data_IF_156489336897
#
_entry.id   IF_156489336897
#
_cell.length_a   1.000
_cell.length_b   1.000
_cell.length_c   1.000
_cell.angle_alpha   90.00
_cell.angle_beta   90.00
_cell.angle_gamma   90.00
#
_symmetry.space_group_name_H-M   'P 1'
#
loop_
_entity.id
_entity.type
_entity.pdbx_description
1 polymer ?
#
# COMPACT_ATOMS: atom_id res chain seq x y z
N UNK A 1 -46.68 21.18 -47.36
CA UNK A 1 -46.46 20.39 -48.24
C UNK A 1 -45.97 19.28 -47.13
N UNK A 2 -46.96 17.71 -47.42
CA UNK A 2 -46.53 16.75 -46.53
C UNK A 2 -44.71 16.38 -46.71
N UNK A 3 -44.10 16.12 -45.70
CA UNK A 3 -42.85 15.83 -45.60
C UNK A 3 -42.29 14.90 -46.74
N UNK A 4 -41.67 14.81 -47.71
CA UNK A 4 -41.14 14.12 -48.63
C UNK A 4 -39.94 14.37 -48.34
N UNK A 5 -39.02 13.33 -47.63
CA UNK A 5 -37.09 12.46 -47.37
C UNK A 5 -36.34 12.92 -48.66
N UNK A 6 -37.11 12.99 -50.24
CA UNK A 6 -36.73 13.53 -51.26
C UNK A 6 -35.89 14.54 -50.74
N UNK A 7 -36.97 15.53 -51.27
CA UNK A 7 -36.95 16.85 -50.96
C UNK A 7 -36.05 17.14 -50.13
N UNK A 8 -36.55 17.04 -48.65
CA UNK A 8 -35.54 16.99 -47.27
C UNK A 8 -33.91 17.18 -47.66
N UNK A 9 -33.36 16.07 -48.74
CA UNK A 9 -31.89 15.91 -48.40
C UNK A 9 -31.84 16.85 -49.90
N UNK A 10 -32.13 17.46 -50.89
CA UNK A 10 -31.91 17.85 -52.12
C UNK A 10 -32.00 20.08 -51.33
N UNK A 11 -32.48 19.96 -50.60
CA UNK A 11 -32.47 21.69 -49.49
C UNK A 11 -30.66 21.56 -48.93
N UNK A 12 -30.59 23.27 -49.70
CA UNK A 12 -29.13 23.34 -49.11
C UNK A 12 -29.35 24.03 -47.84
N UNK A 13 -28.06 24.71 -47.39
CA UNK A 13 -27.95 25.38 -46.04
C UNK A 13 -28.68 26.58 -45.77
N UNK A 14 -29.38 27.02 -44.75
CA UNK A 14 -30.62 28.74 -45.19
C UNK A 14 -31.85 28.61 -45.60
N UNK A 15 -31.98 27.03 -46.48
CA UNK A 15 -33.02 26.77 -46.58
C UNK A 15 -34.14 26.03 -45.84
N UNK A 16 -35.57 26.02 -46.30
CA UNK A 16 -36.59 25.35 -45.06
C UNK A 16 -37.84 25.33 -46.00
N UNK A 17 -38.75 24.28 -45.60
CA UNK A 17 -40.38 24.24 -45.91
C UNK A 17 -41.12 24.26 -44.53
N UNK A 18 -42.03 24.49 -44.77
CA UNK A 18 -43.36 24.11 -44.05
C UNK A 18 -44.19 22.63 -43.90
N UNK A 19 -44.44 22.32 -42.91
CA UNK A 19 -44.82 20.63 -43.16
C UNK A 19 -46.40 21.19 -42.73
N UNK A 20 -47.35 20.94 -43.72
CA UNK A 20 -48.93 21.80 -44.08
C UNK A 20 -49.54 21.10 -43.03
N UNK A 21 -49.25 20.11 -42.72
CA UNK A 21 -50.69 19.03 -41.89
C UNK A 21 -50.21 19.59 -40.35
N UNK A 22 -48.52 20.43 -39.99
CA UNK A 22 -48.52 20.61 -38.82
C UNK A 22 -47.71 22.08 -38.69
N UNK A 23 -49.40 23.04 -38.45
CA UNK A 23 -49.02 24.43 -38.16
C UNK A 23 -47.32 24.86 -37.25
N UNK A 24 -46.96 25.82 -38.15
CA UNK A 24 -45.79 26.16 -37.51
C UNK A 24 -44.36 25.50 -37.61
N UNK A 25 -44.22 23.88 -37.85
CA UNK A 25 -43.41 22.98 -37.69
C UNK A 25 -42.75 23.14 -39.04
N UNK A 26 -40.94 23.57 -38.83
CA UNK A 26 -40.57 23.68 -40.08
C UNK A 26 -39.43 22.51 -40.10
N UNK A 27 -39.35 22.13 -41.20
CA UNK A 27 -38.03 21.37 -41.25
C UNK A 27 -36.59 22.28 -42.31
N UNK A 28 -35.39 22.92 -41.70
CA UNK A 28 -34.56 23.44 -41.67
C UNK A 28 -33.87 22.79 -41.94
N UNK A 29 -32.64 23.08 -42.57
CA UNK A 29 -31.11 22.66 -43.18
C UNK A 29 -30.08 23.87 -42.54
N UNK A 30 -29.93 23.81 -41.61
CA UNK A 30 -28.34 24.60 -40.81
C UNK A 30 -27.05 24.33 -42.05
N UNK A 31 -26.22 24.88 -41.58
CA UNK A 31 -24.52 24.52 -42.23
C UNK A 31 -23.76 22.92 -41.93
N UNK A 32 -24.68 22.46 -40.67
CA UNK A 32 -24.13 21.52 -39.79
C UNK A 32 -25.49 20.48 -39.40
N UNK A 33 -26.21 20.96 -39.85
CA UNK A 33 -27.52 20.09 -39.30
C UNK A 33 -28.79 19.93 -39.91
N UNK A 34 -29.54 19.16 -40.27
CA UNK A 34 -31.31 19.02 -41.10
C UNK A 34 -31.84 18.61 -39.60
N UNK A 35 -33.06 19.92 -38.90
CA UNK A 35 -34.03 19.90 -38.00
C UNK A 35 -35.32 20.25 -38.43
N UNK A 36 -36.22 19.51 -37.44
CA UNK A 36 -37.30 20.17 -37.11
C UNK A 36 -37.24 21.32 -35.99
N UNK A 37 -37.97 21.83 -35.94
CA UNK A 37 -37.98 23.53 -35.83
C UNK A 37 -39.23 23.80 -35.73
N UNK A 38 -40.27 23.71 -34.31
CA UNK A 38 -41.70 24.62 -33.87
C UNK A 38 -41.32 25.71 -34.03
N UNK A 39 -42.07 26.62 -34.73
CA UNK A 39 -41.37 28.36 -34.76
C UNK A 39 -43.07 29.33 -34.68
N UNK A 40 -43.27 29.78 -33.66
CA UNK A 40 -44.86 29.81 -33.03
C UNK A 40 -44.31 31.53 -32.58
N UNK A 41 -45.69 32.15 -32.28
CA UNK A 41 -45.90 33.39 -31.74
C UNK A 41 -46.25 32.86 -29.93
N UNK A 42 -45.35 33.30 -28.82
CA UNK A 42 -45.41 32.73 -27.58
C UNK A 42 -46.80 33.35 -27.19
N UNK A 43 -47.18 32.92 -26.47
CA UNK A 43 -48.77 33.64 -25.62
C UNK A 43 -48.82 34.18 -24.64
N UNK A 44 -47.23 34.62 -24.17
CA UNK A 44 -46.67 35.45 -23.17
C UNK A 44 -46.66 36.69 -23.59
N UNK A 45 -45.70 36.96 -24.17
CA UNK A 45 -44.97 37.78 -24.75
C UNK A 45 -45.37 38.57 -26.06
N UNK A 46 -46.11 37.67 -27.40
CA UNK A 46 -46.34 37.26 -28.35
C UNK A 46 -45.62 37.93 -29.30
N UNK A 47 -44.38 37.13 -29.00
CA UNK A 47 -42.77 37.72 -30.14
C UNK A 47 -42.88 36.21 -30.30
N UNK A 48 -42.61 36.25 -31.84
CA UNK A 48 -41.87 34.94 -32.57
C UNK A 48 -40.98 34.29 -31.78
N UNK A 49 -40.83 33.11 -31.74
CA UNK A 49 -40.15 32.30 -31.04
C UNK A 49 -39.89 30.95 -31.80
N UNK A 50 -39.08 30.00 -31.36
CA UNK A 50 -38.72 28.77 -32.19
C UNK A 50 -38.12 27.72 -30.84
N UNK A 51 -38.45 26.72 -31.17
CA UNK A 51 -37.80 25.39 -30.46
C UNK A 51 -37.67 24.21 -31.67
N UNK A 52 -36.22 23.90 -31.62
CA UNK A 52 -35.62 22.68 -31.90
C UNK A 52 -36.15 21.69 -31.65
N UNK A 53 -37.07 21.14 -32.27
CA UNK A 53 -37.72 19.30 -32.16
C UNK A 53 -36.51 18.29 -32.01
N UNK A 54 -35.74 17.94 -33.06
CA UNK A 54 -35.03 17.06 -33.59
C UNK A 54 -34.13 17.03 -34.69
N UNK A 55 -33.44 16.54 -35.37
CA UNK A 55 -32.30 16.54 -35.64
C UNK A 55 -32.66 15.13 -36.95
N UNK A 56 -33.08 15.52 -38.19
CA UNK A 56 -32.92 14.25 -39.11
C UNK A 56 -31.62 13.44 -39.48
N UNK A 57 -31.63 12.66 -39.73
CA UNK A 57 -32.85 11.27 -39.84
C UNK A 57 -32.87 10.89 -38.51
N UNK A 58 -32.03 11.40 -37.72
CA UNK A 58 -32.35 10.44 -36.15
C UNK A 58 -33.66 10.51 -35.52
N UNK A 59 -34.15 12.11 -36.12
CA UNK A 59 -35.90 12.11 -35.17
C UNK A 59 -36.48 11.60 -36.77
N UNK A 60 -37.58 11.05 -36.73
CA UNK A 60 -38.90 10.94 -37.86
C UNK A 60 -39.50 11.98 -37.87
N UNK A 61 -40.11 11.96 -38.97
CA UNK A 61 -41.41 12.96 -39.17
C UNK A 61 -42.14 12.55 -38.25
N UNK A 62 -42.92 11.24 -37.73
CA UNK A 62 -43.54 10.84 -37.05
C UNK A 62 -43.57 11.31 -35.40
N UNK A 63 -42.10 10.85 -34.95
CA UNK A 63 -42.16 11.38 -34.30
C UNK A 63 -41.81 13.38 -33.61
N UNK A 64 -41.42 13.65 -34.93
CA UNK A 64 -41.64 15.26 -35.17
C UNK A 64 -42.55 15.96 -34.82
N UNK A 65 -43.95 15.02 -35.47
CA UNK A 65 -45.21 15.82 -35.49
C UNK A 65 -45.88 15.32 -33.41
N UNK A 66 -45.18 13.82 -33.06
CA UNK A 66 -45.83 13.80 -31.93
C UNK A 66 -44.95 14.64 -30.91
N UNK A 67 -43.83 15.22 -31.24
CA UNK A 67 -43.25 16.38 -30.14
C UNK A 67 -43.54 17.49 -30.59
N UNK A 68 -43.83 18.17 -31.57
CA UNK A 68 -44.84 19.47 -31.85
C UNK A 68 -46.09 19.67 -31.44
N UNK A 69 -47.23 18.19 -31.52
CA UNK A 69 -48.08 18.06 -30.82
C UNK A 69 -48.09 18.19 -29.23
N UNK A 70 -46.82 18.10 -28.02
CA UNK A 70 -47.42 18.81 -27.07
C UNK A 70 -46.68 19.82 -26.59
N UNK A 71 -45.87 20.29 -27.47
CA UNK A 71 -45.61 21.74 -28.04
C UNK A 71 -46.24 22.70 -28.10
N UNK A 72 -47.60 22.12 -29.31
CA UNK A 72 -48.67 22.78 -29.37
C UNK A 72 -50.06 23.12 -28.27
N UNK A 73 -49.87 22.24 -27.62
CA UNK A 73 -50.52 21.92 -26.54
C UNK A 73 -49.80 22.92 -25.24
N UNK A 74 -48.95 22.77 -24.92
CA UNK A 74 -48.44 23.51 -24.56
C UNK A 74 -48.89 24.91 -24.32
N UNK A 75 -48.37 25.66 -25.77
CA UNK A 75 -49.17 26.93 -25.91
C UNK A 75 -50.23 27.00 -25.94
N UNK A 76 -50.97 26.05 -26.86
CA UNK A 76 -52.86 26.47 -26.20
C UNK A 76 -53.45 26.54 -24.76
N UNK A 77 -52.17 25.87 -23.82
CA UNK A 77 -52.54 26.10 -22.62
C UNK A 77 -51.62 27.96 -21.86
N UNK A 78 -51.77 28.75 -23.05
CA UNK A 78 -51.04 29.75 -22.03
C UNK A 78 -49.46 29.81 -22.55
N UNK A 79 -48.87 28.69 -22.26
CA UNK A 79 -47.68 28.54 -21.89
C UNK A 79 -46.60 28.58 -22.96
N UNK A 80 -44.85 29.03 -22.36
CA UNK A 80 -44.10 29.50 -23.39
C UNK A 80 -43.53 28.28 -23.13
N UNK A 81 -43.44 27.34 -24.62
CA UNK A 81 -42.81 25.96 -24.53
C UNK A 81 -41.07 26.15 -24.82
N UNK A 82 -40.63 27.33 -25.48
CA UNK A 82 -39.05 27.73 -25.34
C UNK A 82 -38.60 28.09 -23.68
N UNK A 83 -39.34 28.47 -23.08
CA UNK A 83 -39.23 29.08 -21.60
C UNK A 83 -39.44 28.12 -20.87
N UNK A 84 -40.69 26.90 -20.95
CA UNK A 84 -40.79 25.60 -19.78
C UNK A 84 -39.80 24.55 -20.48
N UNK A 85 -39.35 24.23 -21.45
CA UNK A 85 -37.78 23.55 -22.12
C UNK A 85 -36.58 24.22 -21.50
N UNK A 86 -36.18 25.42 -21.20
CA UNK A 86 -35.20 25.92 -20.34
C UNK A 86 -35.18 25.66 -18.82
N UNK A 87 -36.84 26.08 -18.31
CA UNK A 87 -37.13 25.72 -16.73
C UNK A 87 -36.71 24.48 -16.48
N UNK A 88 -37.09 23.51 -17.56
CA UNK A 88 -36.78 21.74 -16.88
C UNK A 88 -35.51 21.45 -17.09
N UNK A 89 -34.70 21.99 -17.95
CA UNK A 89 -33.76 21.72 -18.14
C UNK A 89 -32.63 22.34 -16.88
N UNK A 90 -33.04 23.64 -16.85
CA UNK A 90 -32.54 24.34 -15.31
C UNK A 90 -32.44 23.44 -14.45
N UNK A 91 -33.66 23.02 -14.07
CA UNK A 91 -34.53 21.98 -12.93
C UNK A 91 -33.42 20.79 -12.53
N UNK A 92 -33.58 20.04 -14.04
CA UNK A 92 -32.59 18.78 -14.11
C UNK A 92 -31.33 19.05 -13.66
N UNK A 93 -30.92 20.27 -14.07
CA UNK A 93 -28.90 20.35 -13.92
C UNK A 93 -29.04 20.81 -12.17
N UNK A 94 -30.08 21.41 -11.81
CA UNK A 94 -29.97 21.45 -10.16
C UNK A 94 -30.08 19.85 -9.70
N UNK A 95 -30.88 19.13 -9.83
CA UNK A 95 -31.31 17.86 -8.85
C UNK A 95 -30.44 17.00 -9.66
N UNK A 96 -29.64 17.06 -11.03
CA UNK A 96 -28.23 16.65 -11.06
C UNK A 96 -27.05 16.88 -10.10
N UNK A 97 -26.99 17.93 -9.93
CA UNK A 97 -25.69 18.28 -9.12
C UNK A 97 -26.29 18.48 -7.53
N UNK A 98 -27.54 18.37 -6.91
CA UNK A 98 -27.98 18.35 -5.93
C UNK A 98 -27.79 16.56 -5.25
N UNK A 99 -28.14 15.83 -6.32
CA UNK A 99 -28.01 14.19 -6.30
C UNK A 99 -26.39 13.98 -6.07
N UNK A 100 -25.48 14.91 -6.54
CA UNK A 100 -24.10 14.91 -6.94
C UNK A 100 -23.31 15.21 -5.51
N UNK A 101 -23.75 16.51 -4.65
CA UNK A 101 -23.34 16.67 -3.71
C UNK A 101 -24.16 16.08 -2.71
N UNK A 102 -25.23 15.02 -2.81
CA UNK A 102 -25.96 14.26 -1.86
C UNK A 102 -24.57 13.02 -1.86
N UNK A 103 -24.85 12.41 -2.97
CA UNK A 103 -23.78 11.20 -3.21
C UNK A 103 -22.13 11.38 -2.73
N UNK A 104 -22.02 12.73 -2.64
CA UNK A 104 -20.65 13.33 -2.62
C UNK A 104 -20.43 13.54 -0.89
N UNK A 105 -21.33 13.52 0.08
CA UNK A 105 -21.69 13.45 1.25
C UNK A 105 -22.08 12.30 1.99
N UNK A 106 -22.89 11.42 0.92
CA UNK A 106 -22.56 10.25 2.05
C UNK A 106 -20.91 9.42 2.57
N UNK A 107 -21.29 9.02 3.13
CA UNK A 107 -19.60 8.36 4.23
C UNK A 107 -19.98 7.13 2.91
N UNK A 108 -18.73 6.54 2.59
CA UNK A 108 -18.60 4.74 2.00
C UNK A 108 -17.19 4.54 2.79
N UNK A 109 -17.11 3.17 2.67
CA UNK A 109 -16.28 2.48 2.85
C UNK A 109 -14.96 3.00 2.64
N UNK A 110 -15.13 3.27 1.24
CA UNK A 110 -13.62 3.84 0.36
C UNK A 110 -13.42 5.32 0.45
N UNK A 111 -14.37 6.01 1.15
CA UNK A 111 -14.37 7.83 1.71
C UNK A 111 -13.61 7.60 2.97
N UNK A 112 -14.12 6.10 3.80
CA UNK A 112 -13.78 6.24 5.38
C UNK A 112 -12.41 5.77 5.33
N UNK A 113 -11.70 4.76 4.02
CA UNK A 113 -10.41 4.64 4.52
C UNK A 113 -9.82 5.30 3.85
N UNK A 114 -10.15 6.53 2.67
CA UNK A 114 -9.15 7.90 2.40
C UNK A 114 -9.16 8.67 3.11
N UNK A 115 -10.03 8.77 4.03
CA UNK A 115 -9.81 10.37 5.49
C UNK A 115 -8.98 9.08 6.33
N UNK A 116 -9.17 7.95 6.96
CA UNK A 116 -7.80 7.36 7.11
C UNK A 116 -6.34 7.43 6.86
N UNK A 117 -6.28 7.17 5.58
CA UNK A 117 -5.25 7.56 5.13
C UNK A 117 -4.86 8.90 4.95
N UNK A 118 -5.21 9.68 4.89
CA UNK A 118 -4.91 11.46 5.58
C UNK A 118 -4.54 11.90 6.22
N UNK A 119 -5.50 11.67 7.12
CA UNK A 119 -5.86 12.00 8.43
C UNK A 119 -4.72 11.42 9.48
N UNK A 120 -4.48 9.80 9.09
CA UNK A 120 -3.58 9.35 10.42
C UNK A 120 -2.31 8.90 9.49
N UNK A 121 -2.93 7.65 8.54
CA UNK A 121 -1.79 7.12 8.39
C UNK A 121 -0.38 8.25 7.47
N UNK A 122 -0.86 8.75 6.84
CA UNK A 122 0.20 9.84 5.94
C UNK A 122 1.13 10.39 7.08
N UNK A 123 0.30 10.89 8.30
CA UNK A 123 0.83 11.76 9.25
C UNK A 123 1.73 11.85 10.41
N UNK A 124 1.19 9.73 10.69
CA UNK A 124 2.01 9.00 11.78
C UNK A 124 2.33 8.05 11.31
N UNK A 125 3.00 7.45 10.12
CA UNK A 125 3.22 6.07 9.74
C UNK A 125 4.96 6.84 8.51
N UNK A 126 5.61 6.10 8.93
CA UNK A 126 6.66 6.54 7.66
C UNK A 126 6.25 5.71 6.12
N UNK A 127 7.27 6.16 5.44
CA UNK A 127 6.74 6.38 4.02
C UNK A 127 6.38 4.49 3.52
N UNK A 128 7.06 4.02 4.04
CA UNK A 128 7.12 2.50 3.18
C UNK A 128 5.74 1.72 3.96
N UNK A 129 5.64 1.99 4.88
CA UNK A 129 4.86 1.27 5.78
C UNK A 129 3.54 2.23 5.50
N UNK A 130 3.32 3.48 5.01
CA UNK A 130 1.99 4.17 4.59
C UNK A 130 1.75 3.72 3.49
N UNK A 131 2.38 3.69 2.50
CA UNK A 131 2.62 2.81 0.85
C UNK A 131 1.98 1.60 1.48
N UNK A 132 2.62 0.68 2.48
CA UNK A 132 2.02 -0.79 2.17
C UNK A 132 0.21 -0.72 2.76
N UNK A 133 0.19 0.35 3.14
CA UNK A 133 -0.95 0.45 4.09
C UNK A 133 -2.00 1.15 2.85
N UNK A 134 -1.83 1.87 1.84
CA UNK A 134 -2.68 2.11 1.49
C UNK A 134 -2.52 1.06 0.13
N UNK A 135 -1.51 0.00 -0.36
CA UNK A 135 -1.66 -0.86 -0.96
C UNK A 135 -2.54 -1.89 -0.70
N UNK A 136 -2.57 -2.00 0.78
CA UNK A 136 -3.47 -3.28 0.88
C UNK A 136 -5.60 -2.63 0.99
N UNK A 137 -5.22 -1.58 1.55
CA UNK A 137 -6.87 -0.86 1.57
C UNK A 137 -6.76 -0.98 -0.11
N UNK A 138 -5.83 -0.47 -0.83
CA UNK A 138 -6.62 -0.16 -2.29
C UNK A 138 -6.88 -1.50 -3.00
N UNK A 139 -5.96 -2.80 -2.40
CA UNK A 139 -6.23 -4.43 -2.75
C UNK A 139 -7.56 -4.49 -2.62
N UNK A 140 -8.13 -3.97 -1.44
CA UNK A 140 -9.47 -4.79 -1.24
C UNK A 140 -10.43 -3.85 -1.72
N UNK A 141 -10.85 -2.56 -1.64
CA UNK A 141 -11.24 -1.82 -2.73
C UNK A 141 -11.77 -1.97 -3.59
N UNK A 142 -10.51 -2.61 -4.52
CA UNK A 142 -11.01 -2.68 -5.63
C UNK A 142 -11.02 -4.54 -6.14
N UNK A 143 -11.44 -5.37 -5.44
CA UNK A 143 -11.22 -6.51 -5.41
C UNK A 143 -12.72 -7.00 -4.80
N UNK A 144 -13.24 -6.20 -4.58
CA UNK A 144 -14.92 -5.62 -3.45
C UNK A 144 -15.44 -4.45 -4.06
N UNK A 145 -15.81 -3.80 -5.08
CA UNK A 145 -16.02 -2.49 -5.98
C UNK A 145 -17.58 -2.66 -4.57
N UNK A 146 -18.81 -3.36 -4.49
CA UNK A 146 -19.64 -3.45 -4.03
C UNK A 146 -19.03 -3.18 -2.78
N UNK A 147 -18.63 -3.65 -1.79
CA UNK A 147 -18.40 -3.23 -0.70
C UNK A 147 -17.66 -1.89 -0.20
N UNK A 148 -17.08 -1.85 -1.53
CA UNK A 148 -15.94 -0.14 -1.52
C UNK A 148 -17.27 1.33 -1.27
N UNK A 149 -18.08 1.29 -1.96
CA UNK A 149 -19.32 2.05 -2.35
C UNK A 149 -20.16 1.76 -0.91
N UNK A 150 -20.63 0.77 0.08
CA UNK A 150 -21.01 0.58 0.90
C UNK A 150 -21.21 1.38 2.23
N UNK A 151 -22.10 2.38 2.53
CA UNK A 151 -22.08 2.74 3.93
C UNK A 151 -21.64 2.10 5.14
N UNK A 152 -20.34 2.61 5.41
CA UNK A 152 -19.73 1.92 6.66
C UNK A 152 -20.58 1.33 7.86
N UNK A 153 -21.62 1.86 7.93
CA UNK A 153 -22.53 1.62 9.06
C UNK A 153 -23.50 0.34 8.84
N UNK A 154 -23.72 0.21 7.11
CA UNK A 154 -24.44 -1.12 6.65
C UNK A 154 -23.78 -2.12 6.88
N UNK A 155 -21.80 -2.09 6.88
CA UNK A 155 -21.17 -2.71 7.11
C UNK A 155 -21.25 -4.24 8.50
N UNK A 156 -22.44 -5.35 8.58
CA UNK A 156 -22.64 -6.13 9.62
C UNK A 156 -21.22 -7.24 9.45
N UNK A 157 -21.47 -8.25 10.20
CA UNK A 157 -20.66 -8.89 10.52
C UNK A 157 -20.17 -9.99 9.30
N UNK A 158 -21.34 -10.48 8.73
CA UNK A 158 -21.27 -11.26 7.15
C UNK A 158 -20.85 -10.69 6.56
N UNK A 159 -21.05 -9.49 6.23
CA UNK A 159 -20.45 -8.55 5.09
C UNK A 159 -18.69 -8.48 5.11
N UNK A 160 -18.36 -8.07 6.83
CA UNK A 160 -16.97 -8.36 7.11
C UNK A 160 -16.34 -9.41 6.80
N UNK A 161 -17.17 -10.55 7.32
CA UNK A 161 -16.28 -11.93 7.25
C UNK A 161 -16.33 -12.56 5.60
N UNK A 162 -17.51 -12.28 4.95
CA UNK A 162 -17.06 -12.06 3.52
C UNK A 162 -15.80 -11.93 2.70
N UNK A 163 -15.93 -10.30 2.76
CA UNK A 163 -14.93 -9.19 2.21
C UNK A 163 -13.63 -10.12 2.58
N UNK A 164 -13.19 -10.69 3.79
CA UNK A 164 -12.04 -11.45 4.24
C UNK A 164 -12.11 -12.55 3.72
N UNK A 165 -12.78 -13.30 3.76
CA UNK A 165 -12.59 -14.85 2.98
C UNK A 165 -12.00 -15.03 1.95
N UNK A 166 -12.28 -13.70 0.92
CA UNK A 166 -11.68 -13.88 -0.34
C UNK A 166 -10.44 -14.22 -0.26
N UNK A 167 -9.42 -13.60 1.16
CA UNK A 167 -7.94 -13.72 1.20
C UNK A 167 -7.54 -14.94 2.10
N UNK A 168 -8.39 -15.54 2.74
CA UNK A 168 -8.05 -16.84 3.94
C UNK A 168 -6.93 -17.60 3.05
N UNK A 169 -6.80 -17.64 1.76
CA UNK A 169 -6.11 -19.11 1.65
C UNK A 169 -4.42 -18.21 1.92
N UNK A 170 -4.34 -17.14 1.79
CA UNK A 170 -2.99 -16.23 2.32
C UNK A 170 -3.52 -15.76 3.82
N UNK A 171 -3.06 -16.21 4.94
CA UNK A 171 -3.89 -15.91 6.22
C UNK A 171 -2.99 -14.82 6.03
N UNK A 172 -1.70 -14.62 6.65
CA UNK A 172 -0.91 -13.45 6.66
C UNK A 172 -1.31 -12.31 6.40
N UNK A 173 -2.11 -12.50 5.28
CA UNK A 173 -2.78 -11.24 4.30
C UNK A 173 -3.73 -10.77 4.70
N UNK A 174 -4.74 -11.60 5.08
CA UNK A 174 -6.42 -11.10 5.55
C UNK A 174 -5.62 -10.86 6.87
N UNK A 175 -4.85 -11.68 7.61
CA UNK A 175 -4.53 -10.87 9.14
C UNK A 175 -4.43 -9.83 9.57
N UNK A 176 -3.83 -9.13 8.15
CA UNK A 176 -3.42 -7.89 7.72
C UNK A 176 -4.46 -6.91 7.18
N UNK A 177 -5.45 -7.16 6.31
CA UNK A 177 -6.44 -6.60 6.35
C UNK A 177 -7.49 -6.20 6.98
N UNK A 178 -7.70 -7.62 7.48
CA UNK A 178 -8.41 -7.03 9.43
C UNK A 178 -8.31 -6.17 10.42
N UNK A 179 -6.85 -6.17 9.89
CA UNK A 179 -6.05 -5.54 11.08
C UNK A 179 -6.12 -3.64 10.70
N UNK A 180 -6.13 -3.67 9.40
CA UNK A 180 -6.13 -2.29 8.53
C UNK A 180 -7.12 -1.39 8.92
N UNK A 181 -8.26 -2.70 8.34
CA UNK A 181 -9.78 -2.15 7.98
C UNK A 181 -10.39 -2.12 9.27
N UNK A 182 -9.73 -2.49 10.66
CA UNK A 182 -10.21 -2.28 12.05
C UNK A 182 -9.43 -1.00 12.79
N UNK A 183 -8.39 -0.69 11.69
CA UNK A 183 -7.82 0.41 12.56
C UNK A 183 -8.94 1.79 11.62
N UNK A 184 -8.86 1.43 10.35
CA UNK A 184 -10.05 2.43 9.49
C UNK A 184 -11.47 2.80 10.63
N UNK A 185 -11.83 1.66 10.68
CA UNK A 185 -13.24 1.84 11.89
C UNK A 185 -13.23 2.71 12.99
N UNK A 186 -11.89 1.92 13.82
CA UNK A 186 -11.53 3.01 15.09
C UNK A 186 -11.03 4.58 14.73
N UNK A 187 -10.53 4.93 13.70
CA UNK A 187 -10.06 6.06 13.07
C UNK A 187 -11.88 6.71 12.61
N UNK A 188 -12.74 6.53 11.93
CA UNK A 188 -14.09 6.22 11.57
C UNK A 188 -14.79 7.00 13.15
N UNK A 189 -14.54 6.28 14.02
CA UNK A 189 -15.05 6.21 15.71
C UNK A 189 -14.64 7.66 16.03
N UNK A 190 -13.29 7.92 16.34
CA UNK A 190 -12.43 8.94 16.75
C UNK A 190 -12.92 10.19 15.99
N UNK A 191 -12.72 10.30 14.94
CA UNK A 191 -13.08 11.60 13.89
C UNK A 191 -14.65 11.48 14.17
N UNK A 192 -15.20 11.12 14.38
CA UNK A 192 -16.64 11.38 14.44
C UNK A 192 -17.64 11.20 13.29
N UNK A 193 -17.28 10.25 12.47
CA UNK A 193 -17.62 9.83 11.28
C UNK A 193 -18.75 8.85 11.39
N UNK A 194 -18.35 7.15 12.42
CA UNK A 194 -19.32 6.57 12.34
C UNK A 194 -19.96 6.99 14.04
N UNK A 195 -21.14 6.69 13.93
CA UNK A 195 -22.01 6.81 15.50
C UNK A 195 -21.10 5.76 16.04
N UNK A 196 -21.32 6.03 17.67
CA UNK A 196 -21.13 4.77 18.29
C UNK A 196 -21.61 3.74 18.80
N UNK A 197 -22.48 3.63 18.13
CA UNK A 197 -23.43 1.99 17.83
C UNK A 197 -23.08 1.09 16.89
N UNK A 198 -22.11 1.99 15.72
CA UNK A 198 -21.57 1.37 14.79
C UNK A 198 -20.78 0.08 15.29
N UNK A 199 -20.43 -1.31 14.95
CA UNK A 199 -19.81 -2.03 15.43
C UNK A 199 -18.65 -1.93 14.60
N UNK A 200 -17.65 -1.96 15.35
CA UNK A 200 -16.52 -2.38 14.45
C UNK A 200 -16.32 -3.95 14.39
N UNK A 201 -16.91 -4.79 13.46
CA UNK A 201 -16.20 -6.04 13.30
C UNK A 201 -15.72 -6.79 13.25
N UNK A 202 -14.46 -5.73 12.47
CA UNK A 202 -12.82 -5.87 12.01
C UNK A 202 -12.30 -6.54 12.98
N UNK A 203 -12.45 -5.61 14.23
CA UNK A 203 -11.86 -6.39 15.65
C UNK A 203 -12.29 -7.39 16.22
N UNK A 204 -13.38 -8.01 15.76
CA UNK A 204 -14.03 -9.97 16.39
C UNK A 204 -13.47 -10.63 15.58
N UNK A 205 -14.43 -10.85 14.09
CA UNK A 205 -14.01 -11.78 13.46
C UNK A 205 -12.65 -11.97 12.81
N UNK A 206 -12.60 -13.44 13.25
CA UNK A 206 -11.42 -14.32 12.83
C UNK A 206 -10.45 -13.63 14.23
N UNK A 207 -10.53 -13.41 15.15
CA UNK A 207 -9.49 -13.37 16.38
C UNK A 207 -8.87 -14.08 16.34
N UNK A 208 -7.44 -14.46 16.55
CA UNK A 208 -6.74 -15.18 16.40
C UNK A 208 -6.52 -16.98 15.60
N UNK A 209 -7.05 -16.56 14.39
CA UNK A 209 -7.99 -17.69 13.79
C UNK A 209 -6.53 -17.58 12.54
N UNK A 210 -6.28 -16.58 11.94
CA UNK A 210 -5.14 -16.14 10.98
C UNK A 210 -4.01 -16.00 10.85
N UNK A 211 -3.46 -17.65 11.39
CA UNK A 211 -2.20 -17.86 11.25
C UNK A 211 -1.30 -18.49 9.96
N UNK A 212 -0.39 -18.27 9.99
CA UNK A 212 0.07 -18.85 8.22
C UNK A 212 0.56 -19.97 9.15
N UNK A 213 -0.23 -21.20 8.16
CA UNK A 213 0.14 -22.72 7.69
C UNK A 213 1.40 -23.37 7.69
N UNK A 214 2.59 -22.25 7.65
CA UNK A 214 3.20 -22.41 6.93
C UNK A 214 3.11 -23.18 5.52
N UNK A 215 4.37 -23.93 4.95
CA UNK A 215 4.27 -24.51 3.23
C UNK A 215 5.43 -25.84 3.61
N UNK A 216 5.09 -26.81 3.10
CA UNK A 216 5.73 -27.92 3.02
C UNK A 216 7.00 -27.79 1.75
N UNK A 217 8.30 -27.99 1.96
CA UNK A 217 9.34 -27.64 1.00
C UNK A 217 10.11 -28.90 1.55
N UNK A 218 10.31 -29.81 0.24
CA UNK A 218 10.73 -31.12 0.44
C UNK A 218 10.98 -31.97 1.57
N UNK A 219 9.97 -32.27 2.41
CA UNK A 219 9.38 -33.05 3.64
C UNK A 219 9.21 -31.92 4.46
N UNK A 220 9.63 -30.72 4.79
CA UNK A 220 9.68 -29.92 6.28
C UNK A 220 8.41 -28.87 6.07
N UNK A 221 8.01 -28.97 7.02
CA UNK A 221 7.44 -27.32 7.27
C UNK A 221 7.99 -26.67 7.70
N UNK A 222 7.83 -25.56 6.59
CA UNK A 222 8.54 -23.88 6.60
C UNK A 222 7.39 -22.82 7.07
N UNK A 223 8.09 -21.74 7.76
CA UNK A 223 7.42 -20.42 8.27
C UNK A 223 6.32 -20.80 9.51
N UNK A 224 6.21 -21.72 9.80
CA UNK A 224 5.37 -22.10 11.28
C UNK A 224 6.05 -21.99 12.36
N UNK A 225 7.03 -21.74 12.11
CA UNK A 225 8.18 -21.89 13.79
C UNK A 225 9.45 -20.69 13.43
N UNK A 226 9.87 -19.50 13.97
CA UNK A 226 10.65 -19.28 14.00
C UNK A 226 12.04 -19.96 14.11
N UNK A 227 12.92 -19.86 13.01
CA UNK A 227 14.23 -20.78 12.86
C UNK A 227 15.34 -20.36 13.93
N UNK A 228 16.11 -21.29 14.27
CA UNK A 228 17.41 -20.82 15.19
C UNK A 228 18.03 -21.91 14.41
N UNK A 229 19.41 -21.37 14.09
CA UNK A 229 20.28 -22.16 14.17
C UNK A 229 20.84 -22.96 15.34
N UNK A 230 21.19 -23.99 15.44
CA UNK A 230 21.95 -24.96 16.25
C UNK A 230 23.43 -25.01 16.08
N UNK A 231 23.87 -25.49 17.60
CA UNK A 231 26.06 -24.96 17.14
C UNK A 231 26.12 -25.67 16.11
N UNK A 232 26.11 -26.85 15.80
CA UNK A 232 26.56 -27.91 14.70
C UNK A 232 26.48 -26.83 12.98
N UNK A 233 25.01 -26.26 13.21
CA UNK A 233 24.69 -25.89 11.86
C UNK A 233 25.27 -24.61 11.69
N UNK A 234 25.63 -24.07 12.89
CA UNK A 234 26.22 -22.41 12.91
C UNK A 234 27.68 -22.65 12.67
N UNK A 235 28.55 -23.59 12.97
CA UNK A 235 29.84 -24.02 12.65
C UNK A 235 30.17 -24.58 11.21
N UNK A 236 29.01 -25.39 10.92
CA UNK A 236 29.18 -25.64 9.10
C UNK A 236 28.41 -24.68 7.97
N UNK A 237 27.87 -23.63 8.82
CA UNK A 237 27.57 -22.09 7.77
C UNK A 237 28.90 -21.54 7.42
N UNK A 238 29.48 -21.37 9.11
CA UNK A 238 30.28 -20.36 8.92
C UNK A 238 31.97 -20.49 8.28
N UNK A 239 32.01 -22.48 8.02
CA UNK A 239 33.39 -22.61 7.20
C UNK A 239 32.55 -22.31 5.90
N UNK A 240 31.27 -23.07 5.28
CA UNK A 240 30.41 -22.65 3.84
C UNK A 240 30.66 -21.20 3.64
N UNK A 241 30.56 -20.04 4.28
CA UNK A 241 30.15 -18.68 3.93
C UNK A 241 31.17 -18.35 3.35
N UNK A 242 32.30 -18.72 2.57
CA UNK A 242 33.54 -18.00 1.67
C UNK A 242 32.50 -18.30 0.38
N UNK A 243 31.90 -19.84 0.22
CA UNK A 243 31.53 -19.77 -1.21
C UNK A 243 29.96 -18.23 -1.56
N UNK A 244 29.80 -17.98 -0.59
CA UNK A 244 29.04 -16.38 -0.93
C UNK A 244 29.81 -14.94 -1.82
N UNK A 245 29.04 -14.45 -2.56
CA UNK A 245 29.88 -13.43 -3.34
C UNK A 245 30.27 -12.54 -2.12
N UNK A 246 31.85 -11.57 -1.86
CA UNK A 246 31.78 -11.20 -0.94
C UNK A 246 30.87 -10.31 0.05
N UNK A 247 29.94 -9.64 -0.85
CA UNK A 247 29.03 -8.91 -0.37
C UNK A 247 28.40 -9.52 0.54
N UNK A 248 27.63 -11.13 0.26
CA UNK A 248 26.87 -11.50 1.16
C UNK A 248 27.40 -12.03 2.58
N UNK A 249 28.55 -12.49 1.83
CA UNK A 249 29.33 -13.02 2.94
C UNK A 249 29.59 -12.06 4.23
N UNK A 250 29.96 -10.90 3.74
CA UNK A 250 30.53 -9.42 4.91
C UNK A 250 28.82 -9.28 5.50
N UNK A 251 28.05 -9.31 4.65
CA UNK A 251 26.61 -9.01 5.35
C UNK A 251 25.82 -10.10 5.77
N UNK A 252 26.03 -11.30 5.89
CA UNK A 252 25.65 -12.49 6.98
C UNK A 252 26.41 -12.61 8.10
N UNK A 253 28.09 -12.63 7.80
CA UNK A 253 28.92 -12.04 8.91
C UNK A 253 28.45 -11.84 10.26
N UNK A 254 27.84 -10.03 9.37
CA UNK A 254 27.45 -9.14 10.15
C UNK A 254 26.52 -9.56 11.08
N UNK A 255 25.52 -9.84 10.05
CA UNK A 255 24.13 -9.96 11.01
C UNK A 255 24.57 -11.00 12.57
N UNK A 256 25.39 -12.05 12.21
CA UNK A 256 25.98 -12.73 13.24
C UNK A 256 26.65 -12.44 14.73
N UNK A 257 27.96 -11.35 13.90
CA UNK A 257 28.44 -10.71 14.79
C UNK A 257 28.07 -9.54 15.79
N UNK A 258 26.92 -8.88 15.03
CA UNK A 258 26.62 -8.06 15.64
C UNK A 258 24.94 -7.89 16.27
N UNK A 259 24.41 -9.27 15.64
CA UNK A 259 23.08 -8.84 16.32
C UNK A 259 21.88 -7.85 15.58
N UNK A 260 22.68 -7.06 14.68
CA UNK A 260 21.44 -5.85 14.16
C UNK A 260 20.60 -6.23 13.56
N UNK A 261 19.68 -5.30 12.86
CA UNK A 261 18.95 -5.51 11.46
C UNK A 261 19.61 -5.45 10.03
N UNK A 262 19.70 -6.70 8.86
CA UNK A 262 20.07 -5.65 8.02
C UNK A 262 19.36 -4.79 7.06
N UNK A 263 18.95 -4.24 7.61
CA UNK A 263 18.43 -2.89 6.91
C UNK A 263 19.29 -1.62 7.76
N UNK A 264 19.84 -2.06 9.10
CA UNK A 264 21.03 -1.37 9.69
C UNK A 264 22.14 -1.52 9.17
N UNK A 265 22.63 -3.04 8.75
CA UNK A 265 23.41 -3.28 8.14
C UNK A 265 23.99 -2.64 6.95
N UNK A 266 22.92 -2.81 6.10
CA UNK A 266 23.30 -2.24 5.14
C UNK A 266 23.22 -0.76 4.54
N UNK A 267 22.26 0.02 5.48
CA UNK A 267 22.36 1.06 5.73
C UNK A 267 23.48 2.16 6.80
N UNK A 268 25.03 1.23 7.39
CA UNK A 268 26.07 1.64 7.87
C UNK A 268 26.84 2.69 6.78
N UNK A 269 26.95 3.79 7.24
CA UNK A 269 27.62 4.87 6.14
C UNK A 269 29.28 4.82 7.25
N UNK A 270 30.16 5.51 6.26
CA UNK A 270 31.57 5.70 6.84
C UNK A 270 31.41 6.50 8.11
N UNK A 271 30.49 7.44 8.15
CA UNK A 271 30.50 8.80 8.91
C UNK A 271 30.08 7.59 10.38
N UNK A 272 29.18 6.86 10.16
CA UNK A 272 28.67 6.18 11.61
C UNK A 272 29.87 5.29 12.07
N UNK A 273 30.80 5.47 11.74
CA UNK A 273 32.32 4.43 12.46
C UNK A 273 32.93 5.10 12.75
N UNK A 274 33.29 5.32 14.35
CA UNK A 274 34.12 5.33 15.09
C UNK A 274 35.21 4.55 15.92
N UNK A 275 36.54 5.43 16.53
CA UNK A 275 37.33 4.52 17.24
C UNK A 275 37.16 5.36 18.87
N UNK A 276 37.33 4.27 19.71
CA UNK A 276 37.68 5.32 20.70
C UNK A 276 38.09 4.00 21.66
N UNK A 277 39.60 4.78 22.09
CA UNK A 277 40.42 4.03 22.64
C UNK A 277 40.68 2.59 21.39
N UNK A 278 40.72 1.07 21.83
CA UNK A 278 41.09 0.10 21.43
C UNK A 278 39.99 -0.37 20.69
N UNK A 279 38.42 0.61 20.60
CA UNK A 279 36.93 -0.28 20.10
C UNK A 279 36.78 0.70 18.83
N UNK A 280 36.47 -0.43 18.26
CA UNK A 280 35.88 0.15 16.93
C UNK A 280 34.08 0.43 17.03
N UNK A 281 33.96 1.55 16.81
CA UNK A 281 32.35 1.37 17.29
C UNK A 281 31.40 2.10 16.24
N UNK A 282 30.16 0.98 15.80
CA UNK A 282 29.08 2.16 15.13
C UNK A 282 28.10 2.14 15.38
N UNK A 283 27.82 3.41 15.25
CA UNK A 283 26.58 4.30 15.89
C UNK A 283 25.60 4.56 14.94
N UNK A 284 24.78 3.92 15.02
CA UNK A 284 22.97 3.53 14.05
C UNK A 284 22.44 5.11 14.35
N UNK A 285 22.66 5.96 14.22
CA UNK A 285 21.47 7.26 14.47
C UNK A 285 19.60 6.49 14.95
N UNK A 286 19.46 6.93 15.57
CA UNK A 286 18.08 6.70 16.00
C UNK A 286 17.44 6.89 14.47
N UNK A 287 17.49 7.47 13.55
CA UNK A 287 16.62 7.88 12.24
C UNK A 287 16.49 6.99 11.62
N UNK A 288 17.62 5.86 11.54
CA UNK A 288 17.68 4.63 10.70
C UNK A 288 17.47 3.38 11.49
N UNK A 289 16.76 3.68 12.76
CA UNK A 289 16.68 2.72 13.51
C UNK A 289 14.66 2.08 13.00
N UNK A 290 14.43 1.45 13.21
CA UNK A 290 12.74 1.23 13.46
C UNK A 290 12.02 1.95 14.86
N UNK A 291 12.77 2.08 15.57
CA UNK A 291 12.53 2.91 17.17
C UNK A 291 12.26 4.60 16.94
N UNK A 292 12.64 5.25 15.45
CA UNK A 292 12.74 6.53 15.06
C UNK A 292 12.18 7.53 15.45
N UNK A 293 10.66 6.85 15.69
CA UNK A 293 9.23 7.61 15.75
C UNK A 293 8.83 7.17 18.12
N UNK A 294 9.32 6.45 18.29
CA UNK A 294 9.29 6.17 19.97
C UNK A 294 10.34 7.69 20.56
N UNK A 295 9.18 8.09 21.29
CA UNK A 295 9.61 8.90 22.86
C UNK A 295 10.59 7.88 23.60
N UNK A 296 11.60 9.09 23.37
CA UNK A 296 13.05 8.56 24.41
C UNK A 296 14.37 7.32 23.52
N UNK A 297 13.86 7.14 22.63
CA UNK A 297 14.75 6.40 21.35
C UNK A 297 15.90 6.65 21.35
N UNK A 298 16.81 6.87 21.42
CA UNK A 298 18.29 6.97 21.08
C UNK A 298 19.34 6.18 19.95
N UNK A 299 20.24 6.67 19.27
CA UNK A 299 21.57 6.08 18.42
C UNK A 299 21.56 4.66 19.57
N UNK A 300 21.60 3.82 18.39
CA UNK A 300 22.18 2.32 18.66
C UNK A 300 23.67 2.68 18.77
N UNK A 301 24.25 1.94 19.43
CA UNK A 301 25.85 1.76 19.44
C UNK A 301 26.11 0.69 19.67
N UNK A 302 26.90 0.13 18.77
CA UNK A 302 27.51 -1.02 18.60
C UNK A 302 28.63 -1.21 18.40
N UNK A 303 29.42 -2.36 19.33
CA UNK A 303 30.95 -2.75 19.24
C UNK A 303 30.88 -3.67 18.23
N UNK A 304 32.46 -3.16 17.56
CA UNK A 304 32.99 -4.20 16.32
C UNK A 304 34.18 -4.72 17.01
N UNK A 305 33.60 -5.99 16.90
CA UNK A 305 34.38 -7.27 17.17
C UNK A 305 34.96 -8.26 16.26
N UNK A 306 35.92 -8.88 16.76
CA UNK A 306 36.80 -10.17 15.54
C UNK A 306 35.95 -9.98 14.33
N UNK A 307 35.48 -11.04 13.31
CA UNK A 307 34.64 -10.21 11.96
C UNK A 307 34.16 -9.67 11.67
N UNK A 308 33.68 -8.86 12.39
CA UNK A 308 32.84 -7.74 12.39
C UNK A 308 33.64 -6.28 12.50
N UNK A 309 34.35 -6.20 12.95
CA UNK A 309 35.55 -4.94 13.08
C UNK A 309 36.19 -5.27 11.78
N UNK A 310 36.92 -6.88 11.23
CA UNK A 310 38.01 -6.72 9.95
C UNK A 310 36.87 -6.68 8.95
N UNK A 311 35.95 -6.75 8.61
CA UNK A 311 34.98 -6.46 8.04
C UNK A 311 34.79 -5.08 7.42
N UNK A 312 34.31 -4.36 8.52
CA UNK A 312 34.11 -2.96 8.36
C UNK A 312 35.90 -1.93 8.15
N UNK A 313 36.40 -2.66 9.14
CA UNK A 313 37.83 -1.68 8.43
C UNK A 313 37.68 -1.94 7.13
N UNK A 314 37.70 -2.80 6.17
CA UNK A 314 38.27 -3.05 5.04
C UNK A 314 36.97 -2.05 4.14
N UNK A 315 35.56 -2.55 4.87
CA UNK A 315 34.57 -1.72 3.79
C UNK A 315 35.12 0.42 4.12
N UNK A 316 35.17 0.70 5.33
CA UNK A 316 35.40 1.78 5.29
C UNK A 316 36.98 2.36 4.50
N UNK A 317 37.90 1.49 4.13
CA UNK A 317 39.08 1.85 3.71
C UNK A 317 38.85 1.93 1.44
N UNK A 318 37.71 0.68 1.27
CA UNK A 318 37.25 1.01 -0.08
C UNK A 318 36.28 2.09 -0.42
N UNK A 319 35.85 2.85 0.48
CA UNK A 319 34.52 3.73 0.56
C UNK A 319 35.19 5.07 0.99
N UNK A 320 34.94 6.11 0.41
CA UNK A 320 35.58 7.57 0.97
C UNK A 320 34.93 8.21 1.46
N UNK A 321 33.64 7.98 1.24
CA UNK A 321 32.44 8.46 1.99
C UNK A 321 31.28 7.94 1.56
N UNK A 322 30.15 8.10 2.59
CA UNK A 322 28.67 7.60 2.00
C UNK A 322 28.54 5.64 2.65
N UNK A 323 27.77 4.99 2.40
CA UNK A 323 27.70 3.68 2.34
C UNK A 323 28.41 3.02 2.68
N UNK A 324 28.58 2.24 3.30
CA UNK A 324 29.57 0.86 3.23
C UNK A 324 29.10 -0.15 2.41
N UNK A 325 28.10 -0.28 1.78
CA UNK A 325 27.05 -1.32 1.04
C UNK A 325 26.92 -0.09 0.18
N UNK A 326 27.03 0.39 -0.97
CA UNK A 326 26.70 0.76 -1.94
C UNK A 326 26.29 0.79 -2.85
N UNK A 327 24.77 0.98 -3.35
CA UNK A 327 24.24 0.74 -4.66
C UNK A 327 23.71 1.71 -5.51
N UNK A 328 23.40 1.64 -6.82
CA UNK A 328 23.02 2.48 -7.79
C UNK A 328 21.74 2.40 -7.76
N UNK A 329 20.91 2.12 -6.88
CA UNK A 329 19.36 1.67 -6.97
C UNK A 329 18.77 3.05 -6.27
N UNK A 330 17.87 3.34 -6.23
CA UNK A 330 17.10 4.40 -5.19
C UNK A 330 17.25 4.82 -3.63
N UNK A 331 17.68 4.21 -2.95
CA UNK A 331 18.35 4.16 -1.99
C UNK A 331 19.81 4.14 -1.94
N UNK A 332 20.56 4.22 -2.90
CA UNK A 332 21.64 4.72 -2.53
C UNK A 332 22.50 3.49 -1.83
N UNK A 333 22.09 2.46 -1.22
CA UNK A 333 22.47 1.32 -0.83
C UNK A 333 22.26 0.19 -0.77
N UNK A 334 22.73 -1.49 -0.74
CA UNK A 334 22.06 -2.31 -1.15
C UNK A 334 20.98 -2.44 -0.40
N UNK A 335 19.70 -3.62 -0.65
CA UNK A 335 18.56 -3.44 0.31
C UNK A 335 18.59 -5.03 0.33
N UNK A 336 18.03 -5.18 1.57
CA UNK A 336 18.02 -6.39 2.43
C UNK A 336 17.16 -7.19 1.43
N UNK A 337 16.33 -7.00 0.64
CA UNK A 337 15.82 -8.20 -0.30
C UNK A 337 16.86 -8.46 -1.03
N UNK A 338 17.93 -7.94 -1.37
CA UNK A 338 18.62 -8.33 -2.82
C UNK A 338 19.95 -9.23 -2.00
N UNK A 339 20.28 -9.01 -0.80
CA UNK A 339 20.58 -10.51 -0.19
C UNK A 339 19.63 -11.15 0.47
N UNK A 340 18.54 -11.54 0.91
CA UNK A 340 17.67 -12.43 0.80
C UNK A 340 17.28 -13.19 -0.13
N UNK A 341 17.68 -12.74 -1.58
CA UNK A 341 17.26 -13.30 -2.40
C UNK A 341 18.40 -13.68 -2.71
N UNK A 342 19.69 -13.37 -2.91
CA UNK A 342 21.06 -13.97 -2.94
C UNK A 342 20.98 -15.20 -2.13
N UNK A 343 20.94 -15.04 -0.82
CA UNK A 343 21.20 -16.29 0.45
C UNK A 343 20.25 -17.69 -0.80
N UNK A 344 18.60 -16.90 -0.46
CA UNK A 344 17.90 -17.98 -0.99
C UNK A 344 18.33 -18.64 -2.54
N UNK A 345 19.00 -18.29 -3.27
CA UNK A 345 19.38 -19.04 -4.81
C UNK A 345 20.28 -20.04 -4.30
N UNK A 346 21.26 -20.10 -3.07
CA UNK A 346 22.02 -21.15 -2.62
C UNK A 346 21.37 -22.39 -1.62
N UNK A 347 20.13 -21.86 -1.38
CA UNK A 347 19.32 -23.15 -0.69
C UNK A 347 19.14 -24.19 -1.55
N UNK A 348 18.48 -25.68 -1.38
CA UNK A 348 19.37 -26.76 -2.21
C UNK A 348 18.44 -26.74 -2.24
N UNK A 349 16.85 -26.44 -1.99
CA UNK A 349 15.65 -26.38 -2.90
C UNK A 349 15.62 -25.22 -4.01
N UNK A 350 16.03 -24.40 -4.04
CA UNK A 350 15.94 -22.86 -4.87
C UNK A 350 16.50 -23.45 -6.24
N UNK A 351 15.27 -22.86 -7.05
CA UNK A 351 15.30 -23.30 -8.52
C UNK A 351 15.90 -22.76 -9.52
N UNK A 352 17.48 -22.73 -9.40
CA UNK A 352 18.29 -22.00 -10.04
C UNK A 352 18.59 -22.56 -11.50
N UNK A 353 18.86 -21.67 -12.86
CA UNK A 353 19.08 -22.05 -14.31
C UNK A 353 20.52 -23.25 -14.53
N UNK A 354 20.33 -23.82 -14.79
CA UNK A 354 21.54 -24.52 -15.20
C UNK A 354 23.12 -24.26 -15.44
N UNK A 355 22.95 -22.63 -16.00
CA UNK A 355 24.13 -21.85 -16.52
C UNK A 355 24.18 -21.11 -15.27
N UNK A 356 23.65 -21.40 -14.28
CA UNK A 356 24.23 -20.75 -13.07
C UNK A 356 24.20 -21.25 -11.64
N UNK A 357 24.71 -22.73 -11.85
CA UNK A 357 25.84 -23.36 -11.24
C UNK A 357 26.04 -22.94 -9.72
N UNK A 358 25.86 -23.14 -8.67
CA UNK A 358 26.07 -22.28 -7.85
C UNK A 358 26.49 -23.53 -5.90
N UNK A 359 27.44 -22.89 -5.89
CA UNK A 359 27.47 -23.92 -4.69
C UNK A 359 26.39 -24.31 -3.52
N UNK A 360 25.72 -25.17 -3.21
CA UNK A 360 24.59 -25.30 -2.22
C UNK A 360 25.03 -25.33 -0.63
N UNK A 361 23.79 -23.90 -0.06
CA UNK A 361 23.69 -24.12 1.29
C UNK A 361 23.88 -25.66 2.21
N UNK A 362 24.48 -26.25 2.64
CA UNK A 362 24.79 -27.83 3.80
C UNK A 362 23.99 -27.00 4.87
N UNK A 363 23.70 -26.07 5.39
CA UNK A 363 22.21 -25.46 6.46
C UNK A 363 21.11 -25.05 5.72
N UNK A 364 20.21 -25.35 5.42
CA UNK A 364 18.86 -25.26 5.41
C UNK A 364 17.72 -24.79 5.80
N UNK A 365 17.21 -23.69 4.66
CA UNK A 365 15.43 -23.37 5.83
C UNK A 365 15.56 -22.21 6.75
N UNK A 366 16.57 -21.50 6.27
CA UNK A 366 16.77 -20.27 7.38
C UNK A 366 16.86 -18.95 6.28
N UNK A 367 16.42 -17.70 6.99
CA UNK A 367 16.08 -16.38 6.12
C UNK A 367 17.31 -15.91 7.16
N UNK A 368 17.74 -14.58 6.32
CA UNK A 368 19.23 -13.74 7.25
C UNK A 368 18.57 -13.61 8.35
N UNK A 369 17.13 -13.31 8.52
CA UNK A 369 16.70 -12.65 9.82
C UNK A 369 16.63 -13.12 10.73
N UNK A 370 16.75 -14.77 11.11
CA UNK A 370 16.70 -16.14 11.80
C UNK A 370 18.27 -16.36 12.13
N UNK A 371 19.48 -15.62 11.67
CA UNK A 371 20.73 -15.56 12.01
C UNK A 371 20.71 -14.53 13.12
N UNK A 372 20.23 -13.47 13.25
CA UNK A 372 19.50 -12.33 14.62
C UNK A 372 19.16 -13.01 15.77
N UNK A 373 17.86 -13.73 14.95
CA UNK A 373 17.24 -15.14 16.32
C UNK A 373 17.99 -15.99 16.76
N UNK A 374 19.05 -16.60 15.87
CA UNK A 374 20.48 -16.97 16.66
C UNK A 374 21.10 -16.65 17.50
N UNK A 375 21.49 -15.65 17.06
CA UNK A 375 22.56 -14.32 17.87
C UNK A 375 21.71 -14.24 19.34
N UNK A 376 20.42 -13.75 19.36
CA UNK A 376 19.82 -13.85 20.83
C UNK A 376 19.77 -15.03 21.08
N UNK A 377 19.71 -16.24 21.05
CA UNK A 377 19.60 -17.66 21.51
C UNK A 377 21.12 -17.86 21.72
N UNK A 378 22.29 -17.77 21.18
CA UNK A 378 23.15 -18.46 21.15
C UNK A 378 23.76 -17.00 22.58
N UNK A 379 23.64 -15.49 22.86
CA UNK A 379 23.94 -14.64 24.14
C UNK A 379 23.07 -15.52 25.26
N UNK A 380 21.57 -16.40 25.30
CA UNK A 380 21.62 -17.08 26.00
C UNK A 380 21.97 -17.93 26.76
N UNK A 381 22.49 -18.90 25.70
CA UNK A 381 23.42 -20.23 25.39
C UNK A 381 24.74 -19.87 26.44
N UNK A 382 25.34 -18.42 26.41
CA UNK A 382 26.41 -18.12 27.06
C UNK A 382 26.01 -17.50 28.53
N UNK A 383 24.62 -17.90 29.00
CA UNK A 383 24.31 -17.11 30.02
C UNK A 383 24.10 -15.45 30.31
N UNK A 384 24.08 -14.56 29.11
CA UNK A 384 23.98 -13.49 28.76
C UNK A 384 22.53 -12.88 29.97
N UNK A 385 22.63 -12.17 30.37
CA UNK A 385 21.73 -11.30 30.69
C UNK A 385 20.15 -11.09 30.16
N UNK A 386 19.23 -11.21 30.02
CA UNK A 386 17.96 -10.91 29.58
C UNK A 386 18.45 -9.40 29.06
N UNK A 387 18.44 -8.09 29.81
CA UNK A 387 18.55 -6.89 29.30
C UNK A 387 19.97 -6.55 28.60
N UNK A 388 20.62 -7.24 28.62
CA UNK A 388 22.06 -6.77 28.33
C UNK A 388 21.82 -7.53 26.62
N UNK A 389 21.55 -8.90 26.46
CA UNK A 389 21.23 -9.31 25.41
C UNK A 389 20.12 -8.76 24.42
N UNK A 390 19.25 -8.29 25.30
CA UNK A 390 17.98 -7.20 24.63
C UNK A 390 18.71 -5.29 23.88
N UNK A 391 19.78 -5.31 24.49
CA UNK A 391 20.17 -3.83 24.30
C UNK A 391 21.45 -4.04 23.54
N UNK A 392 21.40 -5.45 23.34
CA UNK A 392 22.46 -5.52 22.21
C UNK A 392 21.67 -5.72 20.48
N UNK A 393 19.99 -5.92 20.51
CA UNK A 393 19.42 -5.93 19.83
C UNK A 393 18.79 -4.79 19.49
N UNK A 394 19.55 -3.55 20.15
CA UNK A 394 18.45 -2.70 20.31
C UNK A 394 17.12 -2.41 20.30
N UNK A 395 16.17 -3.24 21.09
CA UNK A 395 15.14 -3.73 21.92
C UNK A 395 15.29 -2.24 23.00
N UNK A 396 14.03 -1.49 22.77
CA UNK A 396 13.56 -0.33 23.61
C UNK A 396 13.20 -1.77 24.70
N UNK A 397 13.61 -1.28 25.72
CA UNK A 397 12.51 -1.58 27.30
C UNK A 397 11.04 -0.89 26.98
N UNK A 398 10.27 -1.94 27.48
CA UNK A 398 8.29 -1.66 27.67
C UNK A 398 8.65 -1.14 28.99
N UNK A 399 7.18 -0.01 29.09
CA UNK A 399 6.45 0.28 30.74
C UNK A 399 7.47 1.24 31.17
N UNK A 400 7.69 0.88 32.59
CA UNK A 400 8.12 1.57 33.62
C UNK A 400 9.85 1.52 33.17
N UNK A 401 10.10 0.22 32.64
CA UNK A 401 11.52 0.07 32.78
C UNK A 401 12.34 1.26 31.89
N UNK A 402 11.59 1.17 30.76
CA UNK A 402 12.15 1.71 29.57
C UNK A 402 12.18 3.50 30.11
N UNK A 403 11.23 3.96 30.90
CA UNK A 403 11.17 5.72 31.52
C UNK A 403 12.26 5.76 32.42
N UNK A 404 13.01 4.88 33.01
CA UNK A 404 13.71 4.88 33.66
C UNK A 404 15.40 4.40 34.08
N UNK A 405 15.17 3.64 33.01
CA UNK A 405 16.88 2.75 32.83
C UNK A 405 17.36 3.70 31.83
N UNK A 406 18.35 4.63 31.70
CA UNK A 406 18.61 4.74 30.66
C UNK A 406 20.22 4.69 30.39
N UNK A 407 20.46 3.55 31.16
CA UNK A 407 21.65 2.89 30.74
C UNK A 407 22.15 2.37 29.92
N UNK A 408 23.35 3.18 28.57
CA UNK A 408 23.48 2.23 27.53
C UNK A 408 24.36 1.05 27.48
N UNK A 409 24.16 0.54 28.37
CA UNK A 409 25.25 -1.05 28.62
C UNK A 409 26.52 -0.99 27.77
N UNK A 410 27.28 0.13 27.12
CA UNK A 410 28.35 0.05 25.93
C UNK A 410 29.55 -0.96 26.63
N UNK A 411 29.85 -1.28 28.20
CA UNK A 411 30.52 -2.21 28.48
C UNK A 411 30.67 -3.01 28.08
N UNK A 412 29.15 -3.64 28.53
CA UNK A 412 28.47 -4.97 28.45
C UNK A 412 28.09 -5.58 27.13
N UNK A 413 27.46 -4.51 26.50
CA UNK A 413 27.70 -4.82 25.18
C UNK A 413 28.86 -5.54 24.63
N UNK A 414 29.90 -4.62 25.04
CA UNK A 414 31.15 -5.38 24.29
C UNK A 414 31.55 -6.15 24.61
N UNK A 415 31.42 -6.73 25.78
CA UNK A 415 31.80 -7.58 26.80
C UNK A 415 30.99 -9.12 25.86
N UNK A 416 29.97 -8.89 25.86
CA UNK A 416 28.82 -9.86 25.49
C UNK A 416 29.33 -10.68 23.84
N UNK A 417 29.42 -9.61 23.46
CA UNK A 417 30.06 -9.41 22.00
C UNK A 417 30.81 -9.98 21.54
N UNK A 418 32.63 -10.10 22.10
CA UNK A 418 33.44 -10.77 22.44
C UNK A 418 32.71 -11.80 22.90
N UNK A 419 32.53 -12.23 23.66
CA UNK A 419 32.06 -13.60 24.21
C UNK A 419 31.29 -14.45 23.01
N UNK A 420 30.51 -13.57 22.36
CA UNK A 420 29.54 -14.49 21.05
C UNK A 420 30.85 -14.66 20.04
N UNK A 421 31.41 -13.85 19.74
CA UNK A 421 32.94 -13.94 18.84
C UNK A 421 33.55 -14.92 19.04
N UNK A 422 33.73 -14.53 20.08
CA UNK A 422 35.11 -16.19 20.54
C UNK A 422 33.89 -17.92 20.32
N UNK A 423 32.73 -17.68 20.81
CA UNK A 423 32.28 -18.60 20.84
C UNK A 423 31.91 -19.17 19.17
N UNK A 424 31.54 -18.48 18.61
CA UNK A 424 31.13 -18.78 17.22
C UNK A 424 33.05 -18.93 16.30
N UNK A 425 33.80 -18.46 16.83
CA UNK A 425 34.94 -18.99 16.10
C UNK A 425 35.26 -20.50 16.85
N UNK A 426 34.77 -20.90 17.76
CA UNK A 426 35.54 -22.01 18.79
C UNK A 426 34.58 -23.00 17.49
N UNK A 427 32.94 -22.83 17.34
CA UNK A 427 32.08 -23.94 16.37
C UNK A 427 32.91 -23.59 15.06
N UNK A 428 33.26 -22.72 14.61
CA UNK A 428 33.59 -22.80 13.06
C UNK A 428 34.99 -23.98 12.97
N UNK A 429 35.78 -24.03 14.08
CA UNK A 429 36.96 -25.00 14.22
C UNK A 429 36.29 -26.66 14.47
N UNK A 430 35.02 -26.21 15.10
CA UNK A 430 34.90 -27.95 15.50
C UNK A 430 34.06 -28.76 13.87
N UNK A 431 34.83 -29.80 13.84
CA UNK A 431 34.36 -30.62 12.21
C UNK A 431 33.46 -31.45 12.68
#
# INVERSE_FOLDING_TARGET
>A
MPFDAREAKLLEPGQHFTISECPGLRFEVSTSARSFIYRYKSPVDQRMRQVKIGEWPKTSISAATVEWEKLRDIRAAGRDPAVERRTNRLREKEERMAAREAASRQLTVRRLCNLYLEGHVDRNRNEKSAAETRRTLQKVLNDHPDFAELDPAMVNRAKAFATLEHYLDIPVQAGRIRAEFGAVWDYGHDAGRLDEEVPNWWRQIMRGKLRSKGHIREGVAIGTAKRVLKPDEIGTLLRWLPNFSRLVEDVVTLYMWTCTRGSEILAMERCDISREGDTLWWTIPKAKTKNSRRDGATDLRVPLVGRAEAIVKRRVELVKDGYLFPSDGRSGHVEQKTISAMVWMHQPYAKVRPEYERARLPVSHWSVHDLRRTGRTQLAVLSCPDEIAEAVLGHMPGGIVGVYNLHRYDKERREWLTRLSDHYEALSKTR
#
